data_IF_565579552489
#
_entry.id   IF_565579552489
#
_cell.length_a   1.000
_cell.length_b   1.000
_cell.length_c   1.000
_cell.angle_alpha   90.00
_cell.angle_beta   90.00
_cell.angle_gamma   90.00
#
_symmetry.space_group_name_H-M   'P 1'
#
loop_
_entity.id
_entity.type
_entity.pdbx_description
1 polymer ?
#
# COMPACT_ATOMS: atom_id res chain seq x y z
N UNK A 1 -4.05 -22.61 17.96
CA UNK A 1 -4.84 -23.14 16.99
C UNK A 1 -5.23 -22.48 16.26
N UNK A 2 -4.42 -23.07 14.65
CA UNK A 2 -4.17 -22.14 13.18
C UNK A 2 -5.10 -22.12 12.40
N UNK A 3 -5.51 -20.95 12.19
CA UNK A 3 -6.61 -21.07 11.41
C UNK A 3 -5.74 -20.11 10.25
N UNK A 4 -5.64 -20.94 9.17
CA UNK A 4 -4.71 -20.80 7.65
C UNK A 4 -6.21 -20.02 7.49
N UNK A 5 -6.69 -18.64 7.47
CA UNK A 5 -7.20 -18.12 6.71
C UNK A 5 -6.63 -17.71 5.06
N UNK A 6 -6.54 -18.33 4.30
CA UNK A 6 -6.14 -17.92 3.02
C UNK A 6 -7.53 -17.09 2.54
N UNK A 7 -6.91 -15.97 2.64
CA UNK A 7 -7.41 -14.47 2.21
C UNK A 7 -8.21 -14.98 0.79
N UNK A 8 -9.44 -14.70 0.39
CA UNK A 8 -10.06 -14.70 -0.99
C UNK A 8 -8.74 -13.86 -2.33
N UNK A 9 -8.73 -15.10 -3.24
CA UNK A 9 -7.82 -14.27 -4.44
C UNK A 9 -8.38 -13.26 -4.66
N UNK A 10 -9.43 -12.53 -4.59
CA UNK A 10 -10.06 -11.34 -5.29
C UNK A 10 -10.14 -10.10 -3.53
N UNK A 11 -9.42 -8.96 -3.86
CA UNK A 11 -9.82 -7.72 -3.08
C UNK A 11 -11.59 -8.11 -2.21
N UNK A 12 -11.77 -8.25 -1.20
CA UNK A 12 -13.06 -8.05 -0.30
C UNK A 12 -13.41 -7.24 0.91
N UNK A 13 -13.04 -5.82 0.30
CA UNK A 13 -12.55 -4.50 1.35
C UNK A 13 -13.97 -4.69 2.05
N UNK A 14 -15.48 -4.79 1.74
CA UNK A 14 -16.54 -5.14 2.17
C UNK A 14 -16.88 -5.70 3.20
N UNK A 15 -16.20 -7.29 2.93
CA UNK A 15 -15.93 -8.14 4.75
C UNK A 15 -15.28 -7.79 4.72
N UNK A 16 -13.62 -7.33 4.97
CA UNK A 16 -12.71 -6.42 5.77
C UNK A 16 -12.95 -5.35 6.76
N UNK A 17 -13.68 -4.59 6.00
CA UNK A 17 -14.48 -3.27 6.43
C UNK A 17 -15.78 -4.07 7.83
N UNK A 18 -16.32 -4.60 7.41
CA UNK A 18 -17.20 -5.57 8.69
C UNK A 18 -16.64 -6.23 9.52
N UNK A 19 -15.73 -6.80 9.13
CA UNK A 19 -14.54 -7.37 9.90
C UNK A 19 -14.17 -7.06 11.09
N UNK A 20 -13.93 -5.40 11.06
CA UNK A 20 -13.10 -5.01 11.50
C UNK A 20 -13.73 -3.16 12.06
N UNK A 21 -15.13 -3.40 11.89
CA UNK A 21 -16.11 -2.53 12.29
C UNK A 21 -15.93 -2.04 13.82
N UNK A 22 -16.23 -1.18 14.21
CA UNK A 22 -15.96 -0.68 15.95
C UNK A 22 -14.33 -0.54 16.42
N UNK A 23 -13.53 -1.62 15.76
CA UNK A 23 -11.97 -1.99 16.29
C UNK A 23 -11.28 -0.60 16.49
N UNK A 24 -11.44 0.38 16.26
CA UNK A 24 -10.61 1.43 15.69
C UNK A 24 -9.44 1.15 15.04
N UNK A 25 -9.09 0.38 14.26
CA UNK A 25 -8.03 -0.22 13.71
C UNK A 25 -7.77 0.13 11.62
N UNK A 26 -9.14 0.29 11.50
CA UNK A 26 -9.83 0.42 9.95
C UNK A 26 -10.27 1.39 10.16
N UNK A 27 -9.74 2.76 9.61
CA UNK A 27 -10.19 4.17 9.63
C UNK A 27 -10.60 4.41 8.19
N UNK A 28 -12.08 4.75 7.64
CA UNK A 28 -12.37 4.50 6.39
C UNK A 28 -12.02 6.69 6.38
N UNK A 29 -12.41 6.87 5.30
CA UNK A 29 -12.95 8.36 4.65
C UNK A 29 -11.61 9.24 5.65
N UNK A 30 -10.78 8.80 5.92
CA UNK A 30 -9.85 9.82 6.91
C UNK A 30 -9.32 11.26 5.55
N UNK A 31 -9.96 12.50 6.36
CA UNK A 31 -9.28 12.98 5.53
C UNK A 31 -7.46 13.19 5.73
N UNK A 32 -6.94 14.25 5.20
CA UNK A 32 -5.17 13.58 4.74
C UNK A 32 -4.99 13.90 6.43
N UNK A 33 -5.19 15.56 6.84
CA UNK A 33 -4.99 16.48 8.31
C UNK A 33 -5.10 15.51 9.12
N UNK A 34 -5.96 14.57 9.16
CA UNK A 34 -6.45 13.78 10.17
C UNK A 34 -6.06 12.53 10.03
N UNK A 35 -5.17 12.13 8.93
CA UNK A 35 -4.64 10.78 9.01
C UNK A 35 -2.97 11.18 9.14
N UNK A 36 -2.17 12.20 8.97
CA UNK A 36 -1.20 13.40 9.02
C UNK A 36 -1.22 12.88 10.41
N UNK A 37 -2.10 13.56 10.96
CA UNK A 37 -2.42 13.72 12.77
C UNK A 37 -1.86 12.53 13.34
N UNK A 38 -2.42 11.24 12.77
CA UNK A 38 -2.50 9.83 13.07
C UNK A 38 -1.06 9.10 13.10
N UNK A 39 -0.68 9.79 12.55
CA UNK A 39 0.71 9.10 11.70
C UNK A 39 1.73 9.82 12.51
N UNK A 40 1.88 11.11 13.11
CA UNK A 40 2.79 11.78 14.39
C UNK A 40 3.92 10.82 14.84
N UNK A 41 4.49 10.98 15.26
CA UNK A 41 5.63 9.78 16.33
C UNK A 41 6.01 8.75 15.48
N UNK A 42 5.17 8.50 14.76
CA UNK A 42 5.26 6.87 14.09
C UNK A 42 5.73 7.07 12.66
N UNK A 43 6.20 5.97 12.05
CA UNK A 43 6.52 5.44 11.23
C UNK A 43 5.49 4.34 9.86
N UNK A 44 4.81 5.30 8.68
CA UNK A 44 3.48 5.18 7.97
C UNK A 44 3.98 3.93 6.97
N UNK A 45 3.40 3.09 6.43
CA UNK A 45 3.66 2.50 5.38
C UNK A 45 2.93 3.26 4.58
N UNK A 46 3.44 3.29 3.15
CA UNK A 46 2.47 4.43 1.75
C UNK A 46 1.85 2.97 1.01
N UNK A 47 0.58 2.36 1.33
CA UNK A 47 0.26 0.78 0.32
C UNK A 47 -0.20 1.91 -0.94
N UNK A 48 0.32 1.91 -2.37
CA UNK A 48 -0.32 2.19 -3.47
C UNK A 48 -0.61 1.30 -4.65
N UNK A 49 -1.69 1.61 -5.44
CA UNK A 49 -1.98 0.41 -6.35
C UNK A 49 -0.54 0.35 -7.29
N UNK A 50 0.02 -0.72 -7.52
CA UNK A 50 1.02 -1.52 -8.57
C UNK A 50 0.48 -2.06 -9.70
N UNK A 51 0.34 -2.23 -10.57
CA UNK A 51 -0.62 -2.88 -11.52
C UNK A 51 0.13 -4.17 -11.94
N UNK A 52 2.00 -3.72 -12.03
CA UNK A 52 2.55 -4.88 -12.36
C UNK A 52 2.63 -5.96 -11.42
N UNK A 53 1.64 -5.77 -10.30
CA UNK A 53 1.11 -7.06 -9.02
C UNK A 53 -0.44 -7.57 -10.15
N UNK A 54 -0.65 -7.30 -10.56
CA UNK A 54 -1.84 -8.31 -11.44
C UNK A 54 -1.63 -9.74 -11.87
N UNK A 55 -2.11 -11.16 -11.69
CA UNK A 55 -2.06 -12.19 -12.46
C UNK A 55 -2.86 -12.43 -13.93
N UNK A 56 -2.96 -10.53 -14.26
CA UNK A 56 -3.84 -10.61 -15.17
C UNK A 56 -2.55 -10.71 -16.89
N UNK A 57 -2.34 -11.46 -17.16
CA UNK A 57 -1.47 -11.65 -18.46
C UNK A 57 -0.47 -10.88 -18.57
N UNK A 58 0.93 -12.03 -19.08
CA UNK A 58 1.79 -11.13 -19.37
C UNK A 58 2.31 -9.94 -19.62
N UNK A 59 2.10 -8.58 -19.06
CA UNK A 59 2.63 -7.51 -19.69
C UNK A 59 4.11 -7.34 -20.44
N UNK A 60 4.70 -6.70 -21.09
CA UNK A 60 5.86 -6.33 -21.67
C UNK A 60 6.58 -5.61 -20.77
N UNK A 61 7.99 -5.50 -20.65
CA UNK A 61 8.37 -5.30 -19.89
C UNK A 61 8.38 -3.19 -19.69
N UNK A 62 8.29 -3.05 -21.28
CA UNK A 62 7.64 -1.92 -21.39
C UNK A 62 7.03 -1.27 -20.46
N UNK A 63 5.51 -1.53 -20.86
CA UNK A 63 4.26 -1.75 -19.73
C UNK A 63 4.39 -2.01 -18.32
N UNK A 64 5.02 -2.50 -17.98
CA UNK A 64 5.21 -2.91 -16.57
C UNK A 64 6.14 -1.78 -16.10
N UNK A 65 7.16 -1.40 -16.35
CA UNK A 65 7.85 -0.03 -16.25
C UNK A 65 7.70 1.32 -16.51
N UNK A 66 6.63 1.14 -16.74
CA UNK A 66 5.68 2.38 -17.51
C UNK A 66 4.50 2.96 -16.22
N UNK A 67 4.19 1.62 -15.31
CA UNK A 67 3.18 1.56 -14.51
C UNK A 67 3.37 1.46 -12.89
N UNK A 68 5.06 0.91 -13.02
CA UNK A 68 5.89 1.40 -11.83
C UNK A 68 6.64 2.86 -11.71
N UNK A 69 6.19 3.32 -12.73
CA UNK A 69 6.92 4.55 -12.82
C UNK A 69 5.70 5.62 -12.40
N UNK A 70 4.71 5.13 -12.93
CA UNK A 70 3.59 6.30 -12.43
C UNK A 70 3.12 5.84 -10.44
N UNK A 71 3.29 4.95 -10.36
CA UNK A 71 3.32 4.11 -9.06
C UNK A 71 3.87 5.04 -8.03
N UNK A 72 5.51 4.93 -8.49
CA UNK A 72 6.22 5.51 -7.63
C UNK A 72 6.21 7.33 -7.61
N UNK A 73 5.81 7.66 -8.86
CA UNK A 73 5.29 9.06 -8.97
C UNK A 73 4.23 9.50 -7.93
N UNK A 74 2.80 8.23 -7.94
CA UNK A 74 1.93 8.84 -6.94
C UNK A 74 2.42 8.68 -5.72
N UNK A 75 3.96 7.61 -5.33
CA UNK A 75 3.81 7.37 -3.76
C UNK A 75 4.82 8.38 -3.25
N UNK A 76 5.61 8.94 -4.26
CA UNK A 76 6.22 10.19 -4.16
C UNK A 76 5.23 11.41 -3.94
N UNK A 77 4.35 12.09 -4.34
CA UNK A 77 3.47 13.23 -4.33
C UNK A 77 2.98 12.49 -3.11
N UNK A 78 2.30 11.73 -2.22
CA UNK A 78 1.29 11.60 -1.60
C UNK A 78 2.38 11.03 0.02
N UNK A 79 3.59 10.73 -0.06
CA UNK A 79 4.76 11.01 0.79
C UNK A 79 4.75 12.70 1.21
N UNK A 80 5.58 13.42 0.03
CA UNK A 80 5.37 14.87 0.08
C UNK A 80 4.16 15.20 0.82
N UNK A 81 3.32 15.03 0.82
CA UNK A 81 1.79 15.17 1.38
C UNK A 81 2.22 15.28 2.80
N UNK A 82 1.76 14.11 3.14
CA UNK A 82 2.40 13.56 4.30
C UNK A 82 2.89 14.22 5.06
N UNK A 83 4.74 14.74 4.48
CA UNK A 83 5.61 15.30 5.25
C UNK A 83 5.36 16.50 5.26
N UNK A 84 4.54 17.52 4.78
CA UNK A 84 4.55 19.22 4.98
C UNK A 84 3.27 18.84 6.15
N UNK A 85 2.68 17.82 7.04
CA UNK A 85 2.37 17.49 7.73
C UNK A 85 2.83 17.04 9.25
N UNK A 86 4.06 17.23 9.02
CA UNK A 86 4.92 16.52 9.81
C UNK A 86 5.08 14.73 9.82
N UNK A 87 4.40 14.30 9.34
CA UNK A 87 3.91 12.68 9.24
C UNK A 87 4.90 12.10 8.37
N UNK A 88 5.98 10.80 8.88
CA UNK A 88 6.89 10.32 8.33
C UNK A 88 6.40 8.90 7.46
N UNK A 89 6.40 8.65 6.21
CA UNK A 89 5.22 8.14 5.41
C UNK A 89 6.53 7.15 4.36
N UNK A 90 6.38 6.11 4.36
CA UNK A 90 7.68 5.30 3.69
C UNK A 90 6.62 4.24 2.61
N UNK A 91 7.21 4.14 1.51
CA UNK A 91 6.44 3.28 0.50
C UNK A 91 7.91 2.37 -0.54
N UNK A 92 7.32 0.81 -0.44
CA UNK A 92 8.67 0.05 -1.49
C UNK A 92 8.32 0.36 -2.68
N UNK A 93 7.81 1.13 -3.38
CA UNK A 93 7.65 1.28 -4.68
C UNK A 93 8.33 2.40 -4.99
N UNK A 94 8.62 3.32 -4.41
CA UNK A 94 9.37 4.72 -4.52
C UNK A 94 10.73 4.44 -4.57
N UNK A 95 11.33 2.86 -3.59
CA UNK A 95 12.65 2.50 -3.84
C UNK A 95 12.82 1.09 -4.94
N UNK A 96 11.47 0.54 -5.41
CA UNK A 96 11.77 0.06 -6.48
C UNK A 96 11.85 0.85 -8.05
N UNK A 97 11.77 1.77 -8.03
CA UNK A 97 11.53 2.59 -9.08
C UNK A 97 13.36 2.77 -9.47
N UNK A 98 13.64 3.54 -8.17
CA UNK A 98 14.97 3.78 -7.96
C UNK A 98 16.27 2.35 -8.57
N UNK A 99 15.74 1.10 -7.77
CA UNK A 99 16.29 -0.11 -8.08
C UNK A 99 16.29 -0.51 -9.67
N UNK A 100 15.17 -0.78 -10.39
CA UNK A 100 15.34 -0.30 -11.67
C UNK A 100 15.37 0.10 -12.45
N UNK A 101 15.81 1.49 -12.50
CA UNK A 101 16.64 2.33 -13.40
C UNK A 101 18.40 2.23 -12.95
N UNK A 102 18.14 1.63 -12.22
CA UNK A 102 19.99 1.28 -11.51
C UNK A 102 19.94 -0.57 -12.27
N UNK A 103 19.24 -0.75 -12.66
CA UNK A 103 19.61 -2.15 -11.81
C UNK A 103 18.66 -3.13 -13.74
N UNK A 104 19.46 -3.72 -14.78
CA UNK A 104 18.89 -4.47 -15.28
C UNK A 104 18.16 -5.79 -14.86
N UNK A 105 17.20 -5.40 -14.01
CA UNK A 105 16.55 -6.72 -13.63
C UNK A 105 15.61 -7.78 -14.13
N UNK A 106 16.06 -8.38 -14.73
CA UNK A 106 15.40 -9.72 -15.33
C UNK A 106 14.45 -10.42 -14.57
N UNK A 107 14.99 -10.53 -12.53
CA UNK A 107 14.32 -10.94 -11.92
C UNK A 107 13.09 -10.74 -11.63
N UNK A 108 11.73 -10.64 -12.02
CA UNK A 108 10.70 -10.47 -11.64
C UNK A 108 10.47 -10.84 -10.12
N UNK A 109 11.21 -11.77 -9.40
CA UNK A 109 10.93 -12.50 -8.17
C UNK A 109 11.31 -11.18 -7.24
N UNK A 110 11.81 -10.15 -7.06
CA UNK A 110 12.07 -8.69 -6.49
C UNK A 110 11.06 -8.17 -6.64
N UNK A 111 9.60 -7.94 -7.25
CA UNK A 111 8.72 -6.90 -7.45
C UNK A 111 7.54 -7.93 -6.68
N UNK A 112 7.64 -9.27 -6.42
CA UNK A 112 5.91 -9.94 -6.44
C UNK A 112 6.64 -10.31 -4.78
N UNK A 113 7.03 -9.65 -3.67
CA UNK A 113 6.79 -10.33 -2.15
C UNK A 113 5.06 -10.40 -2.30
N UNK A 114 4.94 -11.80 -2.15
CA UNK A 114 3.37 -12.74 -1.29
C UNK A 114 3.39 -11.72 0.06
N UNK A 115 2.64 -11.41 0.69
CA UNK A 115 1.86 -10.98 1.87
C UNK A 115 3.09 -11.60 3.13
N UNK A 116 3.84 -10.51 3.31
CA UNK A 116 4.83 -11.34 4.61
C UNK A 116 6.03 -12.11 3.75
N UNK A 117 6.25 -11.89 2.65
CA UNK A 117 7.76 -12.95 2.43
C UNK A 117 7.89 -11.70 1.15
N UNK A 118 9.66 -11.31 1.25
CA UNK A 118 10.11 -10.67 0.50
C UNK A 118 10.59 -9.26 0.73
N UNK A 119 11.17 -8.33 -0.02
CA UNK A 119 11.54 -7.18 0.38
C UNK A 119 10.53 -5.76 0.76
N UNK A 120 9.67 -5.89 0.84
CA UNK A 120 8.90 -5.31 1.02
C UNK A 120 8.07 -5.24 2.74
N UNK A 121 7.55 -6.96 2.95
CA UNK A 121 7.25 -7.40 3.99
C UNK A 121 8.39 -6.59 4.99
N UNK A 122 9.06 -6.67 4.57
CA UNK A 122 10.61 -6.16 6.23
C UNK A 122 10.30 -4.78 6.31
N UNK A 123 9.95 -3.43 5.28
CA UNK A 123 9.60 -2.52 5.28
C UNK A 123 8.33 -2.76 5.87
N UNK A 124 7.08 -3.21 5.39
CA UNK A 124 5.74 -2.81 6.56
C UNK A 124 5.55 -3.45 7.72
N UNK A 125 6.46 -4.41 7.92
CA UNK A 125 6.51 -4.94 9.54
C UNK A 125 7.66 -3.75 10.28
N UNK A 126 8.42 -2.66 9.61
CA UNK A 126 8.90 -1.85 10.47
C UNK A 126 7.57 -0.19 10.57
N UNK A 127 6.71 -0.14 10.39
CA UNK A 127 5.75 0.60 10.43
C UNK A 127 4.48 0.13 11.15
N UNK A 128 4.20 1.42 12.11
CA UNK A 128 3.53 1.45 13.05
C UNK A 128 1.74 1.22 12.36
N UNK A 129 1.53 1.72 11.39
CA UNK A 129 0.11 1.98 10.80
C UNK A 129 0.52 1.91 8.93
N UNK A 130 -0.74 1.37 8.12
CA UNK A 130 -0.97 1.53 6.68
C UNK A 130 -1.74 2.76 6.12
N UNK A 131 -1.31 3.32 5.57
CA UNK A 131 -2.16 4.61 5.12
C UNK A 131 -2.33 4.01 3.14
N UNK A 132 -3.43 3.88 2.78
CA UNK A 132 -4.06 3.89 1.19
C UNK A 132 -4.44 5.06 0.84
N UNK A 133 -3.53 5.90 -0.06
CA UNK A 133 -4.58 7.09 -0.53
C UNK A 133 -5.37 6.48 -1.51
N UNK A 134 -6.04 7.77 -1.76
CA UNK A 134 -7.69 7.29 -3.12
C UNK A 134 -6.73 7.52 -4.50
N UNK A 135 -5.99 6.64 -4.44
CA UNK A 135 -5.47 6.45 -5.91
C UNK A 135 -6.17 5.26 -6.72
N UNK A 136 -6.21 5.83 -8.17
CA UNK A 136 -7.52 5.16 -9.03
C UNK A 136 -6.89 3.58 -8.83
N UNK A 137 -7.88 2.74 -8.69
CA UNK A 137 -7.47 1.06 -8.85
C UNK A 137 -7.35 0.87 -7.25
N UNK A 138 -7.04 1.72 -6.30
CA UNK A 138 -6.68 1.16 -4.84
C UNK A 138 -7.51 -0.07 -4.52
N UNK A 139 -8.99 -0.28 -4.65
CA UNK A 139 -9.94 -0.90 -4.06
C UNK A 139 -9.53 -2.29 -4.89
N UNK A 140 -9.09 -2.40 -6.46
CA UNK A 140 -8.80 -3.32 -7.34
C UNK A 140 -7.90 -4.35 -6.93
N UNK A 141 -6.67 -3.05 -6.52
CA UNK A 141 -5.45 -3.63 -5.90
C UNK A 141 -5.23 -4.88 -5.11
N UNK A 142 -5.13 -5.79 -5.30
CA UNK A 142 -4.91 -7.43 -4.46
C UNK A 142 -3.40 -6.71 -3.61
N UNK A 143 -2.46 -6.32 -4.22
CA UNK A 143 -1.59 -6.20 -3.60
C UNK A 143 -1.17 -4.98 -1.94
N UNK A 144 -2.55 -3.79 -2.45
CA UNK A 144 -2.89 -2.62 -1.47
C UNK A 144 -4.12 -3.70 -0.11
N UNK A 145 -5.10 -4.22 -0.86
CA UNK A 145 -5.58 -5.09 0.04
C UNK A 145 -5.15 -5.92 0.94
N UNK A 146 -3.74 -6.64 0.28
CA UNK A 146 -3.20 -7.36 1.27
C UNK A 146 -2.29 -6.81 2.34
N UNK A 147 -2.14 -5.91 1.85
CA UNK A 147 -0.84 -4.69 2.48
C UNK A 147 -1.93 -4.54 4.15
N UNK A 148 -2.90 -4.37 3.75
CA UNK A 148 -4.25 -4.15 4.56
C UNK A 148 -4.17 -5.35 5.54
N UNK A 149 -4.76 -5.86 5.16
CA UNK A 149 -5.54 -7.16 5.68
C UNK A 149 -3.91 -7.96 7.20
N UNK A 150 -2.84 -7.97 6.05
CA UNK A 150 -1.21 -8.05 7.37
C UNK A 150 -1.46 -7.16 7.92
N UNK A 151 -1.63 -6.40 8.07
CA UNK A 151 -1.58 -4.80 9.29
C UNK A 151 -2.39 -5.49 10.01
N UNK A 152 -4.46 -5.45 10.06
CA UNK A 152 -4.93 -5.67 10.48
C UNK A 152 -5.04 -6.66 11.44
N UNK A 153 -4.94 -7.66 10.97
CA UNK A 153 -3.95 -9.38 11.47
C UNK A 153 -3.21 -9.07 12.60
N UNK A 154 -2.08 -7.82 12.40
CA UNK A 154 -1.11 -7.45 13.57
C UNK A 154 -2.23 -6.27 14.40
N UNK A 155 -2.69 -5.75 14.53
CA UNK A 155 -3.18 -4.95 15.29
C UNK A 155 -2.91 -3.54 14.90
N UNK A 156 -2.14 -3.60 13.79
CA UNK A 156 -1.81 -2.20 13.12
C UNK A 156 -2.76 -1.55 12.71
N UNK A 157 -2.83 -0.21 12.45
CA UNK A 157 -3.58 0.97 11.99
C UNK A 157 -3.92 0.88 10.47
N UNK A 158 -4.86 0.88 9.99
CA UNK A 158 -4.85 1.06 8.58
C UNK A 158 -5.83 2.01 8.04
N UNK A 159 -5.25 3.50 7.52
CA UNK A 159 -6.18 4.28 7.31
C UNK A 159 -6.65 4.55 5.66
N UNK A 160 -7.70 4.77 5.34
CA UNK A 160 -8.14 5.00 4.26
C UNK A 160 -8.71 6.32 3.97
N UNK A 161 -8.07 7.15 2.98
CA UNK A 161 -7.95 8.66 2.86
C UNK A 161 -9.21 8.87 2.03
N UNK A 162 -9.92 9.54 1.87
CA UNK A 162 -10.62 10.08 1.24
C UNK A 162 -10.35 11.15 -0.12
N UNK A 163 -10.72 10.81 -1.38
CA UNK A 163 -10.77 11.76 -1.99
C UNK A 163 -10.56 13.12 -1.82
N UNK A 164 -10.17 13.88 -1.69
CA UNK A 164 -10.19 15.74 -1.88
C UNK A 164 -10.54 16.15 -2.95
N UNK A 165 -11.74 16.96 -2.94
CA UNK A 165 -12.50 17.90 -3.55
C UNK A 165 -11.45 18.43 -4.90
N UNK A 166 -9.68 18.34 -4.58
CA UNK A 166 -8.69 18.80 -5.69
C UNK A 166 -8.30 17.67 -5.94
N UNK A 167 -8.94 16.69 -6.08
CA UNK A 167 -8.31 15.91 -7.04
C UNK A 167 -6.60 14.90 -6.72
N UNK A 168 -6.34 15.13 -5.73
CA UNK A 168 -4.85 14.62 -5.19
C UNK A 168 -4.85 13.43 -4.43
#
# INVERSE_FOLDING_TARGET
>A
MNMHHRLPPEPDWTQLCARYEGSGLLRRDVDVDTAAKLALGCLGYLSVPCYTCTFAAPKTNFAARHELETAAMAAAIWSRVFARHGARIVSPVVRLDGTWAANDLRDRSLLYPSPGQGRSAFLLRRCDLVVVPPIDGWRESVGVWRDACWALERNMRVLLIQPNEEGL
#
